data_IF_836389664605
#
_entry.id   IF_836389664605
#
_cell.length_a   1.000
_cell.length_b   1.000
_cell.length_c   1.000
_cell.angle_alpha   90.00
_cell.angle_beta   90.00
_cell.angle_gamma   90.00
#
_symmetry.space_group_name_H-M   'P 1'
#
loop_
_entity.id
_entity.type
_entity.pdbx_description
1 polymer ?
#
# COMPACT_ATOMS: atom_id res chain seq x y z
N UNK A 1 -36.70 28.79 -6.70
CA UNK A 1 -36.83 28.17 -5.07
C UNK A 1 -35.93 26.98 -5.34
N UNK A 2 -35.14 27.07 -5.10
CA UNK A 2 -33.95 25.39 -4.82
C UNK A 2 -34.79 24.32 -4.66
N UNK A 3 -34.77 23.27 -5.10
CA UNK A 3 -35.35 22.15 -4.79
C UNK A 3 -34.07 21.03 -3.73
N UNK A 4 -34.41 21.08 -2.72
CA UNK A 4 -33.13 20.33 -1.73
C UNK A 4 -33.36 19.14 -1.91
N UNK A 5 -32.77 18.39 -2.10
CA UNK A 5 -32.50 17.12 -2.68
C UNK A 5 -32.80 15.91 -0.93
N UNK A 6 -34.50 15.64 -0.72
CA UNK A 6 -34.72 15.26 0.49
C UNK A 6 -33.81 13.68 1.02
N UNK A 7 -32.71 13.57 0.13
CA UNK A 7 -31.93 12.48 0.97
C UNK A 7 -30.53 13.25 1.35
N UNK A 8 -30.27 14.17 1.63
CA UNK A 8 -29.49 15.06 2.05
C UNK A 8 -28.87 15.16 3.57
N UNK A 9 -29.69 14.46 4.56
CA UNK A 9 -29.58 14.39 5.88
C UNK A 9 -29.24 12.80 6.40
N UNK A 10 -28.22 13.12 7.16
CA UNK A 10 -27.81 11.93 8.09
C UNK A 10 -26.90 10.97 7.92
N UNK A 11 -26.06 11.23 6.95
CA UNK A 11 -24.87 10.32 6.90
C UNK A 11 -23.36 10.98 6.96
N UNK A 12 -22.85 10.33 8.37
CA UNK A 12 -21.66 10.17 8.76
C UNK A 12 -21.00 11.82 9.17
N UNK A 13 -21.16 12.45 9.78
CA UNK A 13 -20.18 13.78 10.31
C UNK A 13 -19.62 13.40 12.00
N UNK A 14 -19.46 12.24 12.41
CA UNK A 14 -19.28 11.57 13.95
C UNK A 14 -17.77 11.74 13.84
N UNK A 15 -17.26 12.48 14.75
CA UNK A 15 -15.61 12.20 15.31
C UNK A 15 -15.59 10.88 16.12
N UNK A 16 -15.09 10.03 16.07
CA UNK A 16 -14.33 8.58 16.83
C UNK A 16 -13.16 9.07 17.04
N UNK A 17 -12.69 8.99 18.63
CA UNK A 17 -11.87 9.23 19.45
C UNK A 17 -11.01 8.37 19.91
N UNK A 18 -10.09 7.77 20.28
CA UNK A 18 -9.33 6.45 20.38
C UNK A 18 -8.29 6.75 21.06
N UNK A 19 -8.31 6.62 22.38
CA UNK A 19 -6.96 6.85 23.30
C UNK A 19 -6.61 5.59 23.57
N UNK A 20 -5.41 5.44 22.78
CA UNK A 20 -4.70 3.93 22.47
C UNK A 20 -3.13 3.92 23.98
N UNK A 21 -3.26 4.16 24.80
CA UNK A 21 -1.88 4.78 26.03
C UNK A 21 -1.46 3.05 25.73
N UNK A 22 -1.79 2.06 25.83
CA UNK A 22 -1.37 0.69 26.18
C UNK A 22 -2.11 0.14 24.91
N UNK A 23 -2.66 0.81 24.22
CA UNK A 23 -2.57 -0.15 22.28
C UNK A 23 -2.09 -1.07 21.96
N UNK A 24 -1.55 -2.17 21.96
CA UNK A 24 -0.86 -3.15 20.81
C UNK A 24 -0.76 -3.36 19.43
N UNK A 25 -2.34 -3.66 19.05
CA UNK A 25 -2.43 -3.61 17.94
C UNK A 25 -4.15 -3.00 17.55
N UNK A 26 -3.98 -2.62 16.49
CA UNK A 26 -5.71 -1.50 15.89
C UNK A 26 -5.78 -2.57 14.79
N UNK A 27 -7.46 -2.28 14.63
CA UNK A 27 -7.68 -2.97 13.35
C UNK A 27 -8.81 -1.98 13.10
N UNK A 28 -9.09 -1.92 11.93
CA UNK A 28 -10.00 -0.66 11.21
C UNK A 28 -10.90 -2.03 10.20
N UNK A 29 -12.17 -2.07 10.13
CA UNK A 29 -13.04 -2.80 9.58
C UNK A 29 -14.23 -1.96 9.30
N UNK A 30 -14.48 -0.88 8.00
CA UNK A 30 -15.55 -1.02 7.55
C UNK A 30 -15.32 0.61 6.11
N UNK A 31 -16.60 1.13 5.77
CA UNK A 31 -16.56 1.86 5.13
C UNK A 31 -16.03 3.21 5.07
N UNK A 32 -15.35 4.02 6.02
CA UNK A 32 -14.84 5.24 6.63
C UNK A 32 -16.34 6.21 6.92
N UNK A 33 -17.27 5.63 7.31
CA UNK A 33 -18.87 6.77 7.47
C UNK A 33 -18.69 7.47 8.53
N UNK A 34 -17.29 7.74 9.49
CA UNK A 34 -16.70 8.56 10.21
C UNK A 34 -15.20 8.68 10.16
N UNK A 35 -15.48 9.99 11.08
CA UNK A 35 -13.46 10.37 10.79
C UNK A 35 -12.76 9.58 12.05
N UNK A 36 -11.52 9.16 12.35
CA UNK A 36 -11.05 8.07 13.27
C UNK A 36 -9.71 8.64 13.60
N UNK A 37 -9.84 8.67 14.82
CA UNK A 37 -8.47 9.98 15.06
C UNK A 37 -7.68 8.76 16.54
N UNK A 38 -6.99 8.07 16.35
CA UNK A 38 -6.04 7.51 17.02
C UNK A 38 -4.68 7.99 18.07
N UNK A 39 -5.60 8.27 19.03
CA UNK A 39 -4.62 9.33 19.82
C UNK A 39 -3.40 8.62 21.45
N UNK A 40 -2.53 8.97 21.31
CA UNK A 40 -1.40 8.45 22.35
C UNK A 40 -0.89 6.84 22.20
N UNK A 41 -0.62 6.62 21.11
CA UNK A 41 -0.96 5.35 20.57
C UNK A 41 0.65 5.20 20.35
N UNK A 42 1.40 5.26 21.70
CA UNK A 42 3.06 5.21 21.81
C UNK A 42 2.79 3.55 21.90
N UNK A 43 2.48 2.83 22.02
CA UNK A 43 2.10 1.58 22.54
C UNK A 43 1.98 0.72 21.36
N UNK A 44 1.37 0.90 20.36
CA UNK A 44 0.88 0.87 18.95
C UNK A 44 1.71 -0.19 17.87
N UNK A 45 1.80 -1.03 18.11
CA UNK A 45 3.01 -2.44 16.87
C UNK A 45 2.33 -2.12 15.80
N UNK A 46 1.42 -2.78 15.88
CA UNK A 46 0.71 -3.89 14.09
C UNK A 46 -0.62 -2.28 14.53
N UNK A 47 -0.75 -2.26 12.96
CA UNK A 47 -2.26 -1.64 12.38
C UNK A 47 -3.02 -2.53 11.10
N UNK A 48 -4.00 -2.72 11.23
CA UNK A 48 -4.84 -3.43 9.80
C UNK A 48 -5.43 -2.12 9.49
N UNK A 49 -6.24 -1.90 8.63
CA UNK A 49 -7.00 -1.28 7.60
C UNK A 49 -7.91 -2.08 6.31
N UNK A 50 -8.82 -2.44 6.89
CA UNK A 50 -10.16 -3.77 5.71
C UNK A 50 -11.12 -2.32 5.53
N UNK A 51 -10.72 -1.92 4.13
CA UNK A 51 -11.62 -0.99 3.64
C UNK A 51 -12.22 -1.74 2.69
N UNK A 52 -13.42 -2.04 3.03
CA UNK A 52 -14.25 -2.41 1.77
C UNK A 52 -15.77 -2.03 0.63
N UNK A 53 -14.99 -0.87 -0.76
CA UNK A 53 -15.66 -0.53 -1.31
C UNK A 53 -16.94 -1.48 -1.74
N UNK A 54 -17.93 -2.51 -0.63
CA UNK A 54 -19.13 -2.24 -1.68
C UNK A 54 -20.17 -1.68 -2.07
N UNK A 55 -20.48 -0.36 -1.08
CA UNK A 55 -20.88 0.78 -2.01
C UNK A 55 -19.51 1.16 -2.80
N UNK A 56 -20.25 1.38 -4.12
CA UNK A 56 -19.52 2.81 -4.91
C UNK A 56 -19.29 3.82 -3.88
N UNK A 57 -18.75 4.50 -2.85
CA UNK A 57 -19.17 5.60 -2.08
C UNK A 57 -19.45 6.56 -2.90
N UNK A 58 -20.51 7.44 -2.99
CA UNK A 58 -20.69 8.22 -4.03
C UNK A 58 -20.34 9.45 -3.75
N UNK A 59 -19.13 9.74 -3.01
CA UNK A 59 -17.91 10.37 -1.91
C UNK A 59 -16.61 9.94 -1.68
N UNK A 60 -15.92 9.40 -2.88
CA UNK A 60 -14.70 8.44 -2.33
C UNK A 60 -13.33 9.82 -1.77
N UNK A 61 -13.88 10.96 -2.51
CA UNK A 61 -12.76 12.25 -1.68
C UNK A 61 -13.04 11.90 -0.19
N UNK A 62 -13.60 12.23 -0.05
CA UNK A 62 -14.28 12.46 1.39
C UNK A 62 -13.72 11.02 2.19
N UNK A 63 -13.88 9.58 1.82
CA UNK A 63 -13.10 8.30 2.46
C UNK A 63 -11.65 8.75 2.01
N UNK A 64 -11.25 9.44 1.48
CA UNK A 64 -9.71 9.97 1.13
C UNK A 64 -9.23 10.27 2.69
N UNK A 65 -9.85 11.87 3.08
CA UNK A 65 -9.85 12.55 3.83
C UNK A 65 -9.85 11.49 5.39
N UNK A 66 -10.93 11.00 5.84
CA UNK A 66 -10.78 10.15 6.76
C UNK A 66 -9.90 8.89 6.46
N UNK A 67 -9.83 8.02 5.56
CA UNK A 67 -8.41 7.19 6.00
C UNK A 67 -7.04 7.85 5.78
N UNK A 68 -6.58 9.10 5.60
CA UNK A 68 -5.60 10.32 5.54
C UNK A 68 -5.58 10.43 7.35
N UNK A 69 -6.27 10.94 7.82
CA UNK A 69 -7.08 10.86 9.64
C UNK A 69 -6.05 10.22 9.97
N UNK A 70 -7.26 8.71 9.57
CA UNK A 70 -7.00 7.25 10.44
C UNK A 70 -5.28 7.45 10.31
N UNK A 71 -4.32 7.16 8.78
CA UNK A 71 -3.35 6.92 8.93
C UNK A 71 -2.26 7.87 9.71
N UNK A 72 -2.81 9.16 9.89
CA UNK A 72 -2.20 10.33 10.92
C UNK A 72 -1.72 9.23 12.25
N UNK A 73 -2.75 8.34 12.52
CA UNK A 73 -2.76 8.29 13.84
C UNK A 73 -2.14 7.06 13.96
N UNK A 74 -1.73 5.95 12.98
CA UNK A 74 -1.39 4.94 12.90
C UNK A 74 0.40 4.89 12.50
N UNK A 75 0.35 6.42 12.44
CA UNK A 75 1.75 6.59 11.81
C UNK A 75 3.45 6.16 12.51
N UNK A 76 2.95 5.36 13.57
CA UNK A 76 3.88 4.92 14.60
C UNK A 76 4.53 3.31 14.28
N UNK A 77 3.65 2.73 13.88
CA UNK A 77 3.31 1.41 13.97
C UNK A 77 4.35 0.55 13.49
N UNK A 78 5.07 -0.58 13.42
CA UNK A 78 6.27 -1.53 12.69
C UNK A 78 5.40 -1.81 11.59
N UNK A 79 4.15 -2.68 12.08
CA UNK A 79 3.80 -3.77 10.84
C UNK A 79 2.35 -2.94 10.29
N UNK A 80 2.03 -2.83 9.15
CA UNK A 80 0.97 -2.26 8.61
C UNK A 80 0.24 -2.89 7.74
N UNK A 81 -1.18 -3.59 7.21
CA UNK A 81 -1.60 -4.71 6.49
C UNK A 81 -2.63 -3.13 6.05
N UNK A 82 -2.90 -3.18 4.41
CA UNK A 82 -3.85 -2.44 4.01
C UNK A 82 -4.87 -3.21 3.14
N UNK A 83 -6.10 -3.62 3.56
CA UNK A 83 -6.44 -4.46 2.51
C UNK A 83 -7.27 -3.73 1.58
N UNK A 84 -7.59 -4.66 0.26
CA UNK A 84 -8.43 -4.04 -0.98
C UNK A 84 -8.13 -2.67 -1.55
N UNK A 85 -8.61 -2.06 -1.79
CA UNK A 85 -8.76 -0.66 -3.02
C UNK A 85 -7.98 0.54 -1.58
N UNK A 86 -7.46 0.21 -0.24
CA UNK A 86 -7.14 1.33 0.52
C UNK A 86 -6.79 2.32 -0.04
N UNK A 87 -5.27 1.95 -0.93
CA UNK A 87 -4.53 2.83 -0.98
C UNK A 87 -5.08 3.67 -2.29
N UNK A 88 -5.69 3.19 -2.97
CA UNK A 88 -6.09 3.77 -4.10
C UNK A 88 -7.24 4.80 -3.85
N UNK A 89 -7.84 4.55 -3.16
CA UNK A 89 -9.24 5.88 -2.49
C UNK A 89 -8.45 6.84 -2.16
N UNK A 90 -7.37 6.86 -1.99
CA UNK A 90 -6.16 8.62 -1.77
C UNK A 90 -6.30 9.22 -2.88
N UNK A 91 -5.89 8.34 -4.58
CA UNK A 91 -6.25 9.14 -5.34
C UNK A 91 -7.49 10.26 -5.42
N UNK A 92 -8.33 9.70 -4.97
CA UNK A 92 -9.60 10.74 -5.21
C UNK A 92 -9.38 12.03 -4.28
N UNK A 93 -8.38 12.28 -3.61
CA UNK A 93 -8.02 13.87 -2.91
C UNK A 93 -6.27 13.41 -3.20
N UNK A 94 -6.03 13.89 -4.33
CA UNK A 94 -4.97 13.86 -5.11
C UNK A 94 -3.09 14.56 -3.96
N UNK A 95 -4.29 15.88 -3.46
CA UNK A 95 -3.50 17.19 -2.52
C UNK A 95 -2.99 16.45 -1.63
N UNK A 96 -3.55 15.54 -1.01
CA UNK A 96 -3.18 14.91 0.41
C UNK A 96 -2.03 13.94 0.12
N UNK A 97 -1.75 13.59 -1.25
CA UNK A 97 -0.65 12.32 -1.40
C UNK A 97 0.49 12.82 -1.05
N UNK A 98 1.17 14.47 -1.00
CA UNK A 98 2.45 14.77 -0.87
C UNK A 98 2.43 15.15 1.00
N UNK A 99 1.54 15.32 1.68
CA UNK A 99 1.19 15.11 3.17
C UNK A 99 0.98 13.98 3.57
N UNK A 100 1.01 12.95 2.49
CA UNK A 100 0.88 11.42 3.41
C UNK A 100 2.12 11.64 5.18
N UNK A 101 1.44 10.91 5.91
CA UNK A 101 2.69 11.05 7.59
C UNK A 101 3.67 10.17 7.03
N UNK A 102 4.69 10.73 7.68
CA UNK A 102 5.84 9.46 7.80
C UNK A 102 5.73 8.64 8.54
N UNK A 103 6.02 7.47 8.28
CA UNK A 103 5.98 5.94 8.68
C UNK A 103 7.64 5.74 9.34
N UNK A 104 8.06 6.52 10.18
CA UNK A 104 9.36 6.18 10.65
C UNK A 104 9.49 4.85 10.83
N UNK A 105 9.03 4.13 11.85
CA UNK A 105 9.26 2.84 12.59
C UNK A 105 8.58 1.60 11.92
N UNK A 106 8.08 1.76 10.32
CA UNK A 106 7.25 0.88 9.67
C UNK A 106 8.32 -0.35 9.07
N UNK A 107 8.48 -1.18 9.70
CA UNK A 107 9.31 -2.46 8.72
C UNK A 107 8.71 -3.09 8.20
N UNK A 108 7.50 -3.33 8.39
CA UNK A 108 6.81 -4.15 7.07
C UNK A 108 5.63 -3.90 7.26
N UNK A 109 5.26 -3.91 5.20
CA UNK A 109 3.99 -3.39 4.91
C UNK A 109 3.29 -4.70 3.74
N UNK A 110 2.40 -4.66 4.39
CA UNK A 110 1.61 -6.11 3.82
C UNK A 110 0.31 -5.25 2.49
N UNK A 111 0.26 -5.23 1.95
CA UNK A 111 -1.23 -5.59 0.46
C UNK A 111 -1.45 -6.38 0.15
N UNK A 112 -3.00 -6.41 1.08
CA UNK A 112 -3.79 -7.59 0.89
C UNK A 112 -5.27 -7.08 -0.08
N UNK A 113 -4.42 -7.33 -1.10
CA UNK A 113 -5.43 -6.48 -2.63
C UNK A 113 -5.43 -7.71 -3.66
N UNK A 114 -6.77 -7.75 -4.11
CA UNK A 114 -6.85 -8.79 -5.15
C UNK A 114 -5.77 -8.45 -6.50
N UNK A 115 -5.19 -7.80 -6.56
CA UNK A 115 -4.00 -7.45 -7.55
C UNK A 115 -3.52 -5.45 -7.16
N UNK A 116 -2.27 -5.86 -6.83
CA UNK A 116 -1.08 -4.31 -6.55
C UNK A 116 -1.04 -3.89 -7.72
N UNK A 117 -1.97 -2.79 -7.78
CA UNK A 117 -1.11 -1.60 -9.02
C UNK A 117 0.36 -0.82 -8.01
N UNK A 118 1.02 -1.46 -8.84
CA UNK A 118 2.88 -0.51 -8.75
C UNK A 118 2.47 0.60 -9.30
N UNK A 119 2.24 0.81 -10.30
CA UNK A 119 1.62 1.84 -10.90
C UNK A 119 0.81 2.99 -9.97
N UNK A 120 0.37 2.83 -9.17
CA UNK A 120 -0.61 3.41 -8.51
C UNK A 120 0.46 4.57 -7.85
N UNK A 121 -0.04 5.86 -8.03
CA UNK A 121 0.93 7.30 -7.48
C UNK A 121 0.83 6.77 -6.36
N UNK A 122 -0.36 6.25 -5.22
CA UNK A 122 -0.77 6.39 -4.08
C UNK A 122 0.17 5.07 -3.41
N UNK A 123 0.60 4.06 -3.79
CA UNK A 123 1.30 3.23 -3.67
C UNK A 123 3.11 3.74 -3.82
N UNK A 124 3.12 4.56 -4.91
CA UNK A 124 4.24 4.62 -4.42
C UNK A 124 4.93 6.23 -3.63
N UNK A 125 4.13 7.12 -3.72
CA UNK A 125 4.21 7.91 -2.58
C UNK A 125 3.90 7.19 -1.02
N UNK A 126 3.08 6.22 -0.35
CA UNK A 126 3.82 5.48 0.58
C UNK A 126 4.63 4.83 0.66
N UNK A 127 5.12 4.12 -0.42
CA UNK A 127 6.44 3.68 0.06
C UNK A 127 7.73 4.97 0.04
N UNK A 128 7.64 5.81 -0.09
CA UNK A 128 8.30 7.06 -0.12
C UNK A 128 8.27 7.35 1.49
N UNK A 129 7.19 7.16 2.26
CA UNK A 129 6.79 7.69 3.56
C UNK A 129 7.38 6.66 4.43
N UNK A 130 7.71 5.67 3.89
CA UNK A 130 8.57 4.40 4.99
C UNK A 130 9.68 4.21 4.68
N UNK A 131 10.93 5.47 5.44
CA UNK A 131 12.16 5.16 5.19
C UNK A 131 13.09 3.64 5.89
N UNK A 132 12.54 2.90 6.68
CA UNK A 132 12.97 2.05 7.74
C UNK A 132 12.27 0.54 6.69
N UNK A 133 11.04 0.54 5.89
CA UNK A 133 10.83 -0.21 5.21
C UNK A 133 11.45 -1.49 4.65
N UNK A 134 11.40 -2.60 5.71
CA UNK A 134 12.23 -3.81 5.29
C UNK A 134 11.72 -4.88 4.68
N UNK A 135 10.09 -5.14 4.45
CA UNK A 135 9.43 -5.99 4.30
C UNK A 135 8.64 -5.56 3.31
N UNK A 136 8.35 -5.97 1.91
CA UNK A 136 6.74 -5.32 1.19
C UNK A 136 6.36 -6.91 0.68
N UNK A 137 5.30 -7.18 1.17
CA UNK A 137 4.27 -8.20 0.59
C UNK A 137 3.00 -7.68 -0.21
N UNK A 138 2.77 -8.51 -1.48
CA UNK A 138 1.59 -8.05 -2.08
C UNK A 138 1.09 -9.77 -2.30
N UNK A 139 -0.17 -9.46 -1.19
CA UNK A 139 -0.22 -11.09 -0.83
C UNK A 139 -2.26 -11.45 -2.16
N UNK A 140 -2.55 -10.65 -2.70
CA UNK A 140 -3.01 -11.08 -3.89
C UNK A 140 -2.43 -10.99 -5.33
N UNK A 141 -1.45 -10.78 -5.19
CA UNK A 141 -0.40 -10.41 -6.99
C UNK A 141 -0.29 -9.04 -6.91
N UNK A 142 0.33 -8.52 -7.97
CA UNK A 142 1.18 -6.95 -8.59
C UNK A 142 1.00 -6.89 -10.12
N UNK A 143 0.60 -5.73 -10.54
CA UNK A 143 1.04 -5.35 -12.03
C UNK A 143 1.17 -4.25 -12.33
N UNK A 144 1.67 -4.20 -13.35
CA UNK A 144 1.87 -2.49 -13.54
C UNK A 144 1.72 -2.50 -14.87
N UNK A 145 1.07 -0.97 -15.20
CA UNK A 145 0.42 -0.59 -16.54
C UNK A 145 1.76 -0.33 -17.30
N UNK A 146 1.83 -0.71 -18.91
CA UNK A 146 3.18 -1.01 -19.50
C UNK A 146 3.08 0.80 -19.93
N UNK A 147 2.20 2.01 -19.66
CA UNK A 147 2.28 3.27 -19.88
C UNK A 147 3.19 3.72 -18.93
N UNK A 148 3.35 3.34 -17.36
CA UNK A 148 4.30 3.24 -16.84
C UNK A 148 5.58 3.85 -16.61
N UNK A 149 5.88 2.31 -17.71
CA UNK A 149 7.71 2.54 -18.15
C UNK A 149 8.26 3.78 -18.87
N UNK A 150 7.26 4.19 -19.63
CA UNK A 150 6.97 5.11 -20.34
C UNK A 150 7.19 6.72 -19.89
N UNK A 151 6.46 7.15 -19.50
CA UNK A 151 6.08 8.56 -18.51
C UNK A 151 6.04 7.58 -16.80
N UNK A 152 7.54 8.19 -16.41
CA UNK A 152 7.48 7.43 -15.10
C UNK A 152 7.08 8.75 -14.37
N UNK A 153 6.04 8.94 -14.02
CA UNK A 153 5.72 10.10 -12.42
C UNK A 153 6.08 9.65 -11.29
N UNK A 154 6.89 8.11 -11.50
CA UNK A 154 7.67 8.17 -10.48
C UNK A 154 8.61 9.39 -10.01
N UNK A 155 8.55 10.10 -9.01
CA UNK A 155 9.40 10.84 -8.55
C UNK A 155 11.07 10.45 -8.90
N UNK A 156 11.98 11.78 -9.48
CA UNK A 156 13.47 11.50 -9.54
C UNK A 156 13.82 10.52 -8.72
N UNK A 157 13.59 10.80 -7.49
CA UNK A 157 14.43 9.94 -6.37
C UNK A 157 13.30 8.77 -5.78
N UNK A 158 13.58 7.34 -6.18
CA UNK A 158 12.79 6.32 -5.44
C UNK A 158 12.41 6.27 -4.33
N UNK A 159 11.51 5.21 -3.62
CA UNK A 159 11.12 5.26 -1.98
C UNK A 159 13.17 5.43 -1.57
N UNK A 160 13.38 6.16 -0.13
CA UNK A 160 14.77 6.19 0.51
C UNK A 160 14.47 4.63 1.05
N UNK A 161 13.98 3.62 1.23
CA UNK A 161 13.76 2.49 1.58
C UNK A 161 14.84 1.76 0.45
N UNK A 162 14.51 1.54 -0.67
CA UNK A 162 15.04 0.62 -1.67
C UNK A 162 16.49 0.89 -1.75
N UNK A 163 16.98 1.96 -1.16
CA UNK A 163 18.85 2.30 -1.32
C UNK A 163 19.01 1.83 -0.20
N UNK A 164 18.76 1.90 1.06
CA UNK A 164 18.77 2.17 2.53
C UNK A 164 18.39 1.06 3.56
N UNK A 165 17.37 0.44 3.50
CA UNK A 165 16.53 -0.83 4.36
C UNK A 165 15.70 -1.91 3.71
N UNK A 166 15.64 -2.29 2.33
CA UNK A 166 14.79 -2.70 1.85
C UNK A 166 15.57 -3.85 1.65
N UNK A 167 15.08 -5.23 2.42
CA UNK A 167 15.41 -6.42 2.60
C UNK A 167 14.79 -7.73 1.52
N UNK A 168 13.37 -7.62 2.10
CA UNK A 168 12.68 -8.60 1.42
C UNK A 168 11.35 -7.82 0.61
N UNK A 169 10.89 -8.97 -0.44
CA UNK A 169 9.84 -8.36 -1.55
C UNK A 169 8.91 -9.96 -1.67
N UNK A 170 8.10 -9.97 -1.09
CA UNK A 170 7.03 -11.33 -1.13
C UNK A 170 6.03 -11.14 -2.25
N UNK A 171 6.10 -12.11 -3.11
CA UNK A 171 4.76 -11.47 -4.04
C UNK A 171 3.77 -12.51 -4.39
N UNK A 172 2.70 -12.84 -3.51
CA UNK A 172 1.77 -14.54 -3.96
C UNK A 172 1.00 -14.10 -5.29
N UNK A 173 0.11 -15.16 -5.12
CA UNK A 173 -0.70 -15.23 -6.70
C UNK A 173 0.22 -14.84 -8.17
N UNK A 174 1.27 -14.80 -8.43
CA UNK A 174 1.59 -14.37 -9.23
C UNK A 174 1.70 -15.58 -10.33
N UNK A 175 0.59 -15.09 -11.80
CA UNK A 175 0.82 -15.70 -13.09
C UNK A 175 1.26 -15.58 -13.92
N UNK A 176 2.56 -14.74 -13.92
CA UNK A 176 3.61 -14.99 -14.87
C UNK A 176 2.80 -13.72 -16.01
N UNK A 177 1.94 -12.76 -15.91
CA UNK A 177 1.44 -11.88 -17.19
C UNK A 177 2.43 -10.50 -17.05
N UNK A 178 2.65 -10.38 -18.45
CA UNK A 178 3.20 -9.48 -18.94
C UNK A 178 3.21 -8.22 -18.21
N UNK A 179 2.10 -7.59 -16.85
CA UNK A 179 1.88 -6.71 -16.20
C UNK A 179 2.96 -6.49 -14.79
N UNK A 180 2.47 -8.09 -14.96
CA UNK A 180 3.28 -8.43 -13.35
C UNK A 180 4.64 -8.70 -13.55
N UNK A 181 5.08 -9.13 -14.43
CA UNK A 181 6.75 -9.35 -14.66
C UNK A 181 7.23 -8.03 -14.95
N UNK A 182 6.25 -6.79 -15.81
CA UNK A 182 6.92 -5.78 -15.42
C UNK A 182 7.19 -5.05 -14.16
N UNK A 183 5.80 -5.40 -13.38
CA UNK A 183 6.25 -4.99 -11.98
C UNK A 183 7.21 -5.24 -11.02
N UNK A 184 7.66 -6.62 -11.17
CA UNK A 184 8.97 -7.19 -10.71
C UNK A 184 9.91 -6.63 -10.97
N UNK A 185 10.14 -6.76 -12.00
CA UNK A 185 10.80 -6.04 -12.84
C UNK A 185 11.62 -4.77 -12.52
N UNK A 186 10.47 -3.57 -12.20
CA UNK A 186 10.54 -2.54 -11.77
C UNK A 186 11.09 -2.56 -10.21
N UNK A 187 10.44 -3.58 -9.02
CA UNK A 187 10.73 -3.72 -8.00
C UNK A 187 12.51 -4.10 -8.40
N UNK A 188 12.57 -5.35 -8.60
CA UNK A 188 14.00 -5.69 -8.73
C UNK A 188 15.26 -4.85 -9.17
N UNK A 189 14.79 -4.16 -10.29
CA UNK A 189 16.15 -2.80 -10.71
C UNK A 189 16.39 -1.63 -9.37
N UNK A 190 15.02 -1.15 -8.86
CA UNK A 190 15.14 0.07 -8.19
C UNK A 190 15.83 -0.35 -6.98
N UNK A 191 15.32 -1.62 -6.32
CA UNK A 191 15.35 -2.03 -4.79
C UNK A 191 17.18 -2.15 -5.14
N UNK A 192 18.35 -1.74 -4.58
CA UNK A 192 19.70 -1.47 -4.80
C UNK A 192 20.32 -2.39 -3.56
N UNK A 193 19.10 -2.14 -2.27
CA UNK A 193 19.87 -3.25 -1.25
C UNK A 193 18.82 -4.32 -0.99
N UNK A 194 18.16 -4.64 -1.75
CA UNK A 194 17.77 -6.03 -1.83
C UNK A 194 18.28 -7.32 -1.70
N UNK A 195 17.85 -7.96 -0.66
CA UNK A 195 18.93 -9.38 -0.17
C UNK A 195 17.76 -10.47 -0.99
N UNK A 196 16.53 -10.22 -0.93
CA UNK A 196 15.21 -11.49 -1.22
C UNK A 196 14.08 -10.86 -2.09
N UNK A 197 13.58 -11.66 -3.16
CA UNK A 197 12.31 -11.45 -4.21
C UNK A 197 11.73 -13.11 -3.65
N UNK A 198 10.84 -13.39 -2.93
CA UNK A 198 10.18 -14.52 -3.32
C UNK A 198 9.05 -14.72 -3.69
N UNK A 199 8.57 -15.30 -4.86
CA UNK A 199 7.19 -15.60 -5.40
C UNK A 199 6.29 -16.73 -5.52
N UNK A 200 5.48 -16.57 -4.86
CA UNK A 200 4.50 -17.73 -4.90
C UNK A 200 3.58 -17.39 -6.25
N UNK A 201 3.74 -18.54 -6.76
CA UNK A 201 2.73 -18.85 -8.03
C UNK A 201 1.97 -19.16 -8.20
N UNK A 202 1.26 -18.89 -8.96
CA UNK A 202 -0.61 -19.41 -8.84
C UNK A 202 -0.54 -21.15 -9.62
N UNK A 203 -1.76 -21.64 -8.61
CA UNK A 203 -1.52 -23.11 -9.15
C UNK A 203 -1.58 -23.55 -10.76
N UNK A 204 -0.61 -24.07 -11.22
CA UNK A 204 -0.77 -24.58 -12.73
C UNK A 204 0.16 -23.52 -13.44
N UNK A 205 0.34 -22.41 -13.16
CA UNK A 205 1.42 -21.24 -13.52
C UNK A 205 2.55 -21.96 -14.46
N UNK A 206 3.04 -21.79 -15.53
CA UNK A 206 4.08 -22.36 -15.84
C UNK A 206 5.18 -20.82 -15.76
N UNK A 207 5.66 -20.71 -14.61
CA UNK A 207 6.47 -19.65 -14.87
C UNK A 207 7.58 -19.39 -15.39
N UNK A 208 7.84 -18.78 -16.44
CA UNK A 208 9.16 -18.43 -16.99
C UNK A 208 10.39 -18.27 -16.19
N UNK A 209 11.38 -19.13 -16.15
CA UNK A 209 12.96 -18.77 -15.85
C UNK A 209 13.35 -17.48 -16.37
N UNK A 210 12.49 -16.35 -17.22
CA UNK A 210 12.73 -15.01 -17.28
C UNK A 210 13.02 -14.32 -16.21
N UNK A 211 12.11 -14.45 -15.36
CA UNK A 211 12.23 -14.30 -13.92
C UNK A 211 13.59 -14.12 -13.51
N UNK A 212 14.36 -15.13 -13.25
CA UNK A 212 15.31 -15.47 -12.80
C UNK A 212 16.56 -14.69 -13.25
N UNK A 213 16.40 -14.01 -15.52
CA UNK A 213 16.93 -13.42 -15.85
C UNK A 213 16.76 -11.95 -15.25
N UNK A 214 16.03 -11.65 -14.89
CA UNK A 214 15.59 -10.07 -15.10
C UNK A 214 16.77 -9.11 -14.12
N UNK A 215 17.00 -8.16 -14.71
CA UNK A 215 18.05 -6.99 -14.16
C UNK A 215 17.91 -6.78 -13.00
N UNK A 216 18.97 -6.90 -11.68
CA UNK A 216 18.59 -6.63 -10.52
C UNK A 216 19.97 -5.12 -10.17
N UNK A 217 18.77 -4.36 -9.34
CA UNK A 217 19.89 -3.62 -8.42
C UNK A 217 20.73 -3.90 -7.85
N UNK A 218 20.53 -5.18 -6.92
CA UNK A 218 21.18 -5.54 -5.59
C UNK A 218 21.90 -6.84 -6.46
N UNK A 219 23.36 -6.90 -6.69
CA UNK A 219 23.82 -8.01 -6.75
C UNK A 219 23.80 -9.46 -5.63
N UNK A 220 23.53 -9.31 -4.57
CA UNK A 220 23.42 -10.73 -4.27
C UNK A 220 22.01 -10.75 -4.07
N UNK A 221 20.63 -10.01 -4.50
CA UNK A 221 19.85 -10.67 -4.62
C UNK A 221 19.47 -11.97 -5.07
N UNK A 222 18.33 -12.89 -3.82
CA UNK A 222 18.31 -13.57 -4.25
C UNK A 222 16.70 -13.81 -4.96
N UNK A 223 16.48 -14.69 -5.73
CA UNK A 223 15.07 -14.45 -6.46
C UNK A 223 14.36 -16.15 -6.20
N UNK A 224 13.55 -16.73 -5.55
CA UNK A 224 13.02 -17.46 -4.86
C UNK A 224 11.81 -17.85 -5.65
N UNK A 225 11.45 -18.76 -6.39
CA UNK A 225 10.34 -19.44 -6.90
C UNK A 225 9.41 -20.80 -5.74
N UNK A 226 8.20 -20.43 -5.52
CA UNK A 226 7.52 -21.85 -4.97
C UNK A 226 6.43 -21.76 -5.91
N UNK A 227 5.78 -22.96 -6.18
CA UNK A 227 4.96 -23.51 -7.04
C UNK A 227 3.97 -24.34 -5.95
#
# INVERSE_FOLDING_TARGET
MSQSDPDSTYWGNCEVMIFGDNLKGFVFDGEFFSEYYVRNALSLEQAEIKYDPIILDKRPKQVAYRLYKLLIGLSNVKHLTLYKQTLAVLTHAAELLPHLPLFPNLIDLELMISQARLDCVASWRMLQRCPRLETLKFSGGIYCSPDFAIDSGVPDQGPPCFASSFKCIEVNEYGDEADELLAVKILLKNAVVLDKMVVYCCDGSAVSEQLLELPRGSKSCEVVLFH
#
